data_IF_455659585524
#
_entry.id   IF_455659585524
#
_cell.length_a   1.000
_cell.length_b   1.000
_cell.length_c   1.000
_cell.angle_alpha   90.00
_cell.angle_beta   90.00
_cell.angle_gamma   90.00
#
_symmetry.space_group_name_H-M   'P 1'
#
loop_
_entity.id
_entity.type
_entity.pdbx_description
1 polymer ?
#
# COMPACT_ATOMS: atom_id res chain seq x y z
N UNK A 1 21.47 -27.55 -64.51
CA UNK A 1 20.69 -28.19 -63.83
C UNK A 1 20.26 -27.69 -62.77
N UNK A 2 19.14 -26.90 -62.09
CA UNK A 2 19.03 -26.90 -60.86
C UNK A 2 17.94 -27.98 -59.89
N UNK A 3 18.91 -28.65 -58.73
CA UNK A 3 18.12 -29.17 -57.49
C UNK A 3 17.33 -28.67 -57.15
N UNK A 4 15.96 -28.90 -57.62
CA UNK A 4 15.04 -28.53 -56.64
C UNK A 4 15.27 -29.31 -55.21
N UNK A 5 15.31 -28.64 -53.95
CA UNK A 5 15.65 -28.87 -52.80
C UNK A 5 13.90 -29.16 -52.09
N UNK A 6 13.68 -30.69 -52.11
CA UNK A 6 12.43 -31.37 -51.37
C UNK A 6 12.80 -30.71 -49.81
N UNK A 7 12.16 -29.88 -49.74
CA UNK A 7 11.69 -29.49 -47.90
C UNK A 7 10.80 -30.34 -47.44
N UNK A 8 11.20 -31.13 -46.50
CA UNK A 8 10.61 -31.94 -45.79
C UNK A 8 9.56 -31.09 -44.45
N UNK A 9 8.30 -31.36 -44.60
CA UNK A 9 7.50 -31.04 -43.85
C UNK A 9 7.24 -31.88 -42.70
N UNK A 10 7.10 -31.36 -41.50
CA UNK A 10 6.61 -32.13 -40.15
C UNK A 10 5.30 -32.99 -40.42
N UNK A 11 5.71 -34.36 -39.53
CA UNK A 11 4.76 -35.24 -40.19
C UNK A 11 3.55 -35.03 -38.47
N UNK A 12 2.51 -35.31 -38.73
CA UNK A 12 1.13 -35.25 -37.45
C UNK A 12 1.65 -36.12 -36.46
N UNK A 13 2.71 -37.24 -35.81
CA UNK A 13 2.64 -37.52 -35.00
C UNK A 13 3.76 -36.68 -34.02
N UNK A 14 4.98 -36.08 -34.90
CA UNK A 14 5.62 -35.40 -34.43
C UNK A 14 4.93 -34.33 -33.53
N UNK A 15 4.47 -33.29 -34.14
CA UNK A 15 3.29 -32.56 -33.68
C UNK A 15 3.05 -33.10 -32.70
N UNK A 16 1.59 -34.00 -32.45
CA UNK A 16 1.46 -34.52 -31.23
C UNK A 16 2.27 -34.85 -30.23
N UNK A 17 3.51 -35.31 -30.55
CA UNK A 17 4.35 -35.46 -29.55
C UNK A 17 4.94 -34.08 -28.77
N UNK A 18 4.98 -33.20 -29.76
CA UNK A 18 5.38 -31.69 -29.28
C UNK A 18 4.63 -31.04 -28.33
N UNK A 19 3.43 -31.30 -28.82
CA UNK A 19 2.29 -30.64 -27.65
C UNK A 19 1.71 -31.25 -26.44
N UNK A 20 2.09 -32.42 -26.57
CA UNK A 20 2.23 -33.02 -25.02
C UNK A 20 2.84 -32.95 -24.56
N UNK A 21 4.33 -32.70 -24.60
CA UNK A 21 5.32 -32.17 -23.90
C UNK A 21 5.56 -31.27 -23.14
N UNK A 22 5.12 -29.76 -24.63
CA UNK A 22 4.22 -28.44 -23.97
C UNK A 22 3.21 -28.74 -22.91
N UNK A 23 2.33 -29.40 -23.30
CA UNK A 23 1.33 -29.58 -21.84
C UNK A 23 1.95 -29.40 -20.88
N UNK A 24 3.03 -30.55 -20.49
CA UNK A 24 3.34 -31.13 -19.38
C UNK A 24 3.94 -30.20 -19.00
N UNK A 25 4.65 -29.25 -19.78
CA UNK A 25 5.69 -28.35 -19.19
C UNK A 25 4.93 -27.13 -18.30
N UNK A 26 4.05 -26.68 -19.56
CA UNK A 26 2.56 -25.45 -19.44
C UNK A 26 2.54 -25.95 -17.27
N UNK A 27 1.80 -27.39 -17.43
CA UNK A 27 1.31 -27.85 -16.50
C UNK A 27 1.73 -27.51 -14.86
N UNK A 28 3.11 -27.72 -15.13
CA UNK A 28 3.99 -28.05 -14.02
C UNK A 28 4.59 -26.25 -13.88
N UNK A 29 4.45 -25.78 -14.49
CA UNK A 29 4.82 -24.18 -14.68
C UNK A 29 3.83 -22.88 -13.66
N UNK A 30 2.56 -23.01 -14.81
CA UNK A 30 1.36 -22.09 -14.22
C UNK A 30 1.39 -22.06 -12.86
N UNK A 31 0.93 -23.12 -12.24
CA UNK A 31 1.00 -22.85 -10.38
C UNK A 31 2.24 -21.78 -9.51
N UNK A 32 3.29 -22.20 -10.37
CA UNK A 32 4.56 -21.43 -9.64
C UNK A 32 4.35 -19.76 -10.80
N UNK A 33 4.09 -19.15 -11.72
CA UNK A 33 3.92 -18.03 -12.09
C UNK A 33 2.83 -17.47 -11.40
N UNK A 34 1.71 -18.13 -10.77
CA UNK A 34 1.06 -17.40 -10.04
C UNK A 34 1.59 -16.87 -8.87
N UNK A 35 2.24 -17.75 -8.11
CA UNK A 35 2.89 -17.59 -7.11
C UNK A 35 3.65 -16.66 -7.13
N UNK A 36 4.65 -16.13 -7.76
CA UNK A 36 5.81 -15.44 -8.14
C UNK A 36 4.92 -13.99 -8.54
N UNK A 37 4.05 -14.25 -9.37
CA UNK A 37 3.07 -12.96 -9.69
C UNK A 37 2.64 -12.34 -8.65
N UNK A 38 2.17 -13.22 -7.79
CA UNK A 38 1.40 -12.59 -6.47
C UNK A 38 2.72 -12.38 -5.42
N UNK A 39 3.77 -12.30 -5.33
CA UNK A 39 4.57 -12.67 -4.24
C UNK A 39 5.72 -10.60 -5.12
N UNK A 40 5.21 -10.62 -6.54
CA UNK A 40 5.91 -9.49 -7.11
C UNK A 40 5.22 -8.62 -6.67
N UNK A 41 3.38 -8.53 -6.95
CA UNK A 41 2.64 -7.27 -6.77
C UNK A 41 2.47 -7.21 -5.14
N UNK A 42 2.73 -8.08 -3.57
CA UNK A 42 2.74 -7.71 -2.92
C UNK A 42 4.30 -6.62 -2.28
N UNK A 43 5.35 -6.88 -3.19
CA UNK A 43 6.61 -6.35 -3.03
C UNK A 43 6.60 -5.20 -3.72
N UNK A 44 5.68 -5.40 -4.58
CA UNK A 44 5.46 -3.91 -5.51
C UNK A 44 4.51 -2.56 -4.03
N UNK A 45 3.49 -2.81 -3.55
CA UNK A 45 2.95 -2.64 -2.63
C UNK A 45 3.99 -2.15 -1.75
N UNK A 46 4.87 -3.01 -0.62
CA UNK A 46 5.73 -2.43 0.10
C UNK A 46 6.70 -1.61 -0.53
N UNK A 47 7.21 -1.35 -1.55
CA UNK A 47 8.18 -0.69 -2.26
C UNK A 47 7.17 0.95 -2.01
N UNK A 48 6.01 0.70 -2.24
CA UNK A 48 5.29 1.87 -2.25
C UNK A 48 5.13 2.65 -1.25
N UNK A 49 4.74 1.53 -0.09
CA UNK A 49 4.58 2.48 1.32
C UNK A 49 5.70 2.86 1.90
N UNK A 50 6.79 2.12 1.46
CA UNK A 50 8.06 3.23 2.01
C UNK A 50 8.77 4.67 0.94
N UNK A 51 7.90 4.36 0.15
CA UNK A 51 7.81 5.93 -0.95
C UNK A 51 6.64 6.98 0.01
N UNK A 52 5.78 6.14 0.12
CA UNK A 52 4.91 6.96 0.95
C UNK A 52 5.03 7.35 2.58
N UNK A 53 6.02 6.58 3.19
CA UNK A 53 6.82 6.94 4.64
C UNK A 53 7.56 8.25 4.42
N UNK A 54 8.64 8.43 3.03
CA UNK A 54 9.30 9.06 2.91
C UNK A 54 8.74 10.71 2.60
N UNK A 55 7.95 10.43 1.32
CA UNK A 55 7.11 11.68 1.53
C UNK A 55 5.97 12.38 2.54
N UNK A 56 5.89 11.14 3.28
CA UNK A 56 4.79 12.01 4.63
C UNK A 56 6.18 12.47 5.77
N UNK A 57 7.47 12.06 5.82
CA UNK A 57 8.32 12.29 6.78
C UNK A 57 8.92 14.13 6.29
N UNK A 58 8.69 13.86 5.12
CA UNK A 58 9.50 14.95 4.06
C UNK A 58 8.42 16.25 4.84
N UNK A 59 6.83 15.71 4.23
CA UNK A 59 6.25 16.68 4.32
C UNK A 59 5.65 17.37 5.81
N UNK A 60 6.06 16.41 6.94
CA UNK A 60 6.72 17.01 8.04
C UNK A 60 7.25 17.50 8.98
N UNK A 61 8.74 17.57 8.08
CA UNK A 61 9.66 18.16 8.34
C UNK A 61 9.76 19.81 7.89
N UNK A 62 8.88 19.76 6.46
CA UNK A 62 8.54 21.58 5.95
C UNK A 62 7.34 21.99 7.01
N UNK A 63 5.85 21.33 7.17
CA UNK A 63 4.99 21.57 7.43
C UNK A 63 4.92 21.67 9.25
N UNK A 64 5.64 20.89 9.66
CA UNK A 64 5.66 20.21 11.69
C UNK A 64 4.12 20.12 12.05
N UNK A 65 3.27 19.43 10.94
CA UNK A 65 2.11 18.91 10.70
C UNK A 65 2.34 17.77 10.00
N UNK A 66 1.58 16.28 10.60
CA UNK A 66 0.73 15.35 9.32
C UNK A 66 0.06 15.81 9.04
N UNK A 67 -1.43 16.79 9.61
CA UNK A 67 -2.30 16.96 9.35
C UNK A 67 -2.29 17.67 7.38
N UNK A 68 -3.15 17.38 6.91
CA UNK A 68 -2.75 18.39 5.54
C UNK A 68 -3.59 19.60 5.96
N UNK A 69 -2.97 20.54 4.61
CA UNK A 69 -3.54 21.98 4.81
C UNK A 69 -4.41 22.08 4.30
N UNK A 70 -5.54 22.72 5.10
CA UNK A 70 -6.91 23.36 4.24
C UNK A 70 -6.15 24.53 3.29
N UNK A 71 -7.22 24.81 2.69
CA UNK A 71 -7.06 25.95 1.75
C UNK A 71 -6.33 27.12 2.23
N UNK A 72 -6.66 27.57 3.36
CA UNK A 72 -5.98 28.69 4.20
C UNK A 72 -4.44 28.56 4.96
N UNK A 73 -3.95 26.77 4.79
CA UNK A 73 -2.67 26.44 5.28
C UNK A 73 -2.89 26.65 6.90
N UNK A 74 -3.85 26.01 6.90
CA UNK A 74 -4.12 25.38 8.59
C UNK A 74 -4.29 24.36 8.72
N UNK A 75 -3.31 23.18 9.16
CA UNK A 75 -3.33 22.02 9.47
C UNK A 75 -5.19 21.62 10.08
N UNK A 76 -5.44 20.58 9.23
CA UNK A 76 -6.45 20.09 9.22
C UNK A 76 -6.57 18.42 9.88
N UNK A 77 -7.35 17.72 10.70
CA UNK A 77 -7.74 16.76 10.23
C UNK A 77 -8.72 16.08 9.09
N UNK A 78 -8.40 14.98 7.97
CA UNK A 78 -9.02 14.78 7.40
C UNK A 78 -9.03 12.92 7.47
N UNK A 79 -10.41 11.98 6.93
CA UNK A 79 -10.36 10.94 7.58
C UNK A 79 -10.67 9.92 6.65
N UNK A 80 -11.14 10.69 5.13
CA UNK A 80 -11.37 9.74 3.88
C UNK A 80 -10.24 9.42 3.54
N UNK A 81 -8.79 9.98 3.41
CA UNK A 81 -7.92 9.94 3.16
C UNK A 81 -8.08 9.53 0.76
N UNK A 82 -8.81 9.71 0.83
CA UNK A 82 -9.20 10.17 -0.74
C UNK A 82 -8.55 11.01 -1.35
N UNK A 83 -7.42 10.46 -2.53
CA UNK A 83 -6.85 11.53 -3.68
C UNK A 83 -7.67 12.67 -4.53
N UNK A 84 -8.99 11.89 -4.68
CA UNK A 84 -9.94 13.20 -5.10
C UNK A 84 -10.55 13.90 -4.63
N UNK A 85 -10.40 14.27 -3.22
CA UNK A 85 -10.31 15.23 -2.12
C UNK A 85 -9.15 16.16 -2.21
N UNK A 86 -9.37 17.53 -2.22
CA UNK A 86 -8.78 18.11 -2.52
C UNK A 86 -7.55 18.85 -1.09
N UNK A 87 -8.35 18.80 -0.08
CA UNK A 87 -7.92 18.80 1.18
C UNK A 87 -7.19 17.35 1.81
N UNK A 88 -7.47 16.40 1.17
CA UNK A 88 -6.44 15.37 1.48
C UNK A 88 -5.05 14.95 2.12
N UNK A 89 -4.68 14.60 2.38
CA UNK A 89 -3.05 14.38 2.48
C UNK A 89 -2.46 13.89 1.27
N UNK A 90 -2.92 12.69 0.68
CA UNK A 90 -2.79 12.45 -0.86
C UNK A 90 -2.74 13.50 -1.65
N UNK A 91 -3.27 14.10 -1.54
CA UNK A 91 -3.60 15.65 -2.18
C UNK A 91 -2.63 16.51 -2.06
N UNK A 92 -2.75 16.65 -1.08
CA UNK A 92 -1.02 17.77 -0.52
C UNK A 92 0.03 17.28 -0.90
N UNK A 93 0.16 15.68 -0.72
CA UNK A 93 1.63 14.79 -1.08
C UNK A 93 2.10 15.24 -2.45
N UNK A 94 0.96 14.81 -3.72
CA UNK A 94 1.13 15.26 -4.89
C UNK A 94 1.29 17.04 -5.29
N UNK A 95 1.09 17.70 -4.66
CA UNK A 95 0.97 18.80 -4.61
C UNK A 95 1.81 19.78 -5.08
N UNK A 96 2.53 20.50 -6.34
CA UNK A 96 3.55 21.04 -7.05
C UNK A 96 3.75 22.43 -5.97
N UNK A 97 4.51 23.16 -5.38
CA UNK A 97 4.77 24.29 -4.93
C UNK A 97 4.45 25.19 -5.94
N UNK A 98 4.03 25.20 -6.92
CA UNK A 98 3.69 26.71 -8.02
C UNK A 98 1.90 26.57 -7.79
N UNK A 99 1.43 25.71 -7.37
CA UNK A 99 -0.08 25.68 -7.39
C UNK A 99 -0.73 26.98 -6.66
N UNK A 100 -1.76 27.24 -7.17
CA UNK A 100 -2.42 28.28 -6.92
C UNK A 100 -2.92 28.62 -5.20
N UNK A 101 -2.84 27.19 -4.59
CA UNK A 101 -3.43 26.71 -3.02
C UNK A 101 -2.37 26.98 -2.28
N UNK A 102 -1.02 27.11 -2.57
CA UNK A 102 0.13 27.95 -2.28
C UNK A 102 -0.11 29.23 -2.07
N UNK A 103 -0.84 29.68 -0.95
CA UNK A 103 -0.87 30.91 -1.31
C UNK A 103 -0.03 31.94 -0.37
N UNK A 104 1.27 31.31 0.10
CA UNK A 104 2.45 31.75 1.14
C UNK A 104 1.80 32.23 2.73
N UNK A 105 0.86 31.86 2.94
CA UNK A 105 -0.26 31.95 4.69
C UNK A 105 0.16 30.64 4.83
N UNK A 106 0.70 31.00 6.27
CA UNK A 106 0.06 30.19 7.51
C UNK A 106 1.23 28.92 6.99
N UNK A 107 1.19 27.53 6.65
CA UNK A 107 1.98 26.51 6.58
C UNK A 107 2.10 26.48 4.85
N UNK A 108 1.13 26.82 3.84
CA UNK A 108 2.18 27.38 2.90
C UNK A 108 3.02 28.06 2.55
N UNK A 109 3.58 29.06 3.30
CA UNK A 109 4.84 29.38 3.45
C UNK A 109 5.68 28.30 3.58
N UNK A 110 5.46 27.54 4.11
CA UNK A 110 6.86 26.19 4.45
C UNK A 110 6.65 25.11 3.54
N UNK A 111 5.60 25.05 2.65
CA UNK A 111 4.94 23.98 1.55
C UNK A 111 6.18 23.95 0.18
N UNK A 112 6.93 22.93 -0.07
CA UNK A 112 7.83 22.93 -0.67
C UNK A 112 7.36 21.40 -2.03
N UNK A 113 5.84 20.95 -1.75
CA UNK A 113 5.83 20.17 -2.93
C UNK A 113 6.21 19.91 -3.83
N UNK A 114 6.07 19.48 -4.85
CA UNK A 114 5.59 17.92 -4.29
C UNK A 114 6.12 16.82 -4.08
N UNK A 115 6.04 16.35 -2.97
CA UNK A 115 6.44 15.41 -1.97
C UNK A 115 6.27 13.30 -2.40
N UNK A 116 5.64 13.41 -3.28
CA UNK A 116 4.83 12.30 -4.09
C UNK A 116 4.68 12.55 -5.00
N UNK A 117 5.24 12.02 -6.54
CA UNK A 117 5.06 11.84 -7.46
C UNK A 117 3.14 11.48 -8.17
N UNK A 118 2.98 10.48 -7.60
CA UNK A 118 1.66 10.05 -7.85
C UNK A 118 0.75 9.58 -6.48
N UNK A 119 -0.15 9.93 -6.58
CA UNK A 119 -1.19 8.70 -5.54
C UNK A 119 -2.65 8.77 -6.07
N UNK A 120 -3.08 8.19 -6.54
CA UNK A 120 -4.38 7.61 -7.35
C UNK A 120 -5.05 6.49 -6.47
N UNK A 121 -6.17 7.02 -5.67
CA UNK A 121 -7.19 6.07 -4.93
C UNK A 121 -7.84 4.79 -5.35
N UNK A 122 -8.63 5.08 -6.44
CA UNK A 122 -8.63 3.51 -7.20
C UNK A 122 -7.47 3.14 -8.48
N UNK A 123 -6.00 3.30 -8.12
CA UNK A 123 -5.02 2.54 -8.46
C UNK A 123 -4.28 2.34 -7.94
N UNK A 124 -4.50 1.47 -6.94
CA UNK A 124 -3.81 1.17 -5.97
C UNK A 124 -2.27 -0.30 -6.28
N UNK A 125 -0.93 0.62 -5.48
CA UNK A 125 0.24 -0.44 -6.37
C UNK A 125 0.14 -1.90 -6.04
N UNK A 126 0.22 -2.42 -6.99
CA UNK A 126 -0.19 -3.89 -6.87
C UNK A 126 -0.84 -4.32 -6.17
N UNK A 127 -1.90 -4.86 -5.54
CA UNK A 127 -2.44 -5.23 -4.61
C UNK A 127 -3.87 -4.03 -4.52
N UNK A 128 -5.33 -4.95 -4.09
CA UNK A 128 -6.47 -4.35 -3.68
C UNK A 128 -7.08 -3.63 -4.76
N UNK A 129 -8.29 -2.95 -4.39
CA UNK A 129 -9.10 -2.63 -5.86
C UNK A 129 -9.41 -0.31 -5.35
N UNK A 130 -8.49 -0.68 -3.97
CA UNK A 130 -8.50 1.03 -3.48
C UNK A 130 -7.92 1.51 -2.07
N UNK A 131 -6.85 2.28 -2.29
CA UNK A 131 -5.60 2.74 -1.38
C UNK A 131 -5.96 4.60 -1.15
N UNK A 132 -6.17 4.51 0.26
CA UNK A 132 -6.16 5.65 1.01
C UNK A 132 -5.36 5.84 2.01
N UNK A 133 -5.32 7.08 2.31
CA UNK A 133 -3.72 7.71 3.38
C UNK A 133 -4.47 9.12 4.29
N UNK A 134 -5.27 8.65 5.06
CA UNK A 134 -5.70 9.68 6.21
C UNK A 134 -5.00 10.06 6.93
N UNK A 135 -5.20 11.17 7.41
CA UNK A 135 -4.25 11.56 8.64
C UNK A 135 -5.07 11.85 9.72
N UNK A 136 -5.44 11.75 11.21
CA UNK A 136 -6.12 11.53 12.11
C UNK A 136 -5.96 11.50 13.49
N UNK A 137 -6.71 11.67 14.69
CA UNK A 137 -6.23 11.41 15.83
C UNK A 137 -6.32 9.34 15.86
N UNK A 138 -5.62 8.69 16.62
CA UNK A 138 -5.71 7.65 17.02
C UNK A 138 -6.58 7.11 17.81
N UNK A 139 -6.95 6.34 18.60
CA UNK A 139 -7.60 5.73 19.75
C UNK A 139 -6.53 5.91 21.01
N UNK A 140 -6.69 6.39 21.89
CA UNK A 140 -6.30 6.71 23.02
C UNK A 140 -4.52 5.55 23.32
N UNK A 141 -3.91 5.70 23.45
CA UNK A 141 -2.28 4.97 23.88
C UNK A 141 -3.10 3.62 25.32
N UNK A 142 -2.80 3.01 25.01
CA UNK A 142 -3.17 1.50 25.98
C UNK A 142 -4.71 0.99 25.55
N UNK A 143 -5.42 1.47 24.54
CA UNK A 143 -6.66 1.05 23.85
C UNK A 143 -6.54 -0.20 23.26
N UNK A 144 -6.97 -1.29 23.94
CA UNK A 144 -6.79 -3.05 23.07
C UNK A 144 -7.27 -2.61 21.30
N UNK A 145 -6.03 -3.17 20.54
CA UNK A 145 -6.39 -3.62 19.41
C UNK A 145 -7.54 -3.94 18.83
N UNK A 146 -7.65 -3.71 17.61
CA UNK A 146 -9.23 -4.01 16.73
C UNK A 146 -9.12 -4.33 15.30
N UNK A 147 -9.82 -5.06 14.63
CA UNK A 147 -9.12 -4.86 13.33
C UNK A 147 -9.89 -3.86 12.34
N UNK A 148 -10.54 -3.22 13.34
CA UNK A 148 -11.17 -1.79 12.58
C UNK A 148 -10.87 -0.12 12.88
N UNK A 149 -9.94 -0.31 14.35
CA UNK A 149 -10.00 0.73 14.67
C UNK A 149 -8.82 1.12 14.90
N UNK A 150 -8.49 2.54 14.69
CA UNK A 150 -7.35 3.29 14.42
C UNK A 150 -6.49 3.47 15.56
N UNK A 151 -5.82 2.31 15.75
CA UNK A 151 -4.90 1.80 17.13
C UNK A 151 -3.68 0.78 16.67
N UNK A 152 -2.45 0.88 16.67
CA UNK A 152 -1.04 0.46 16.08
C UNK A 152 -0.59 -0.08 17.36
N UNK A 153 -0.71 -1.51 17.71
CA UNK A 153 0.33 -2.46 18.43
C UNK A 153 1.71 -2.26 18.20
N UNK A 154 2.60 -1.61 18.35
CA UNK A 154 4.14 -1.71 17.71
C UNK A 154 5.04 -2.79 18.79
N UNK A 155 4.71 -2.87 19.92
CA UNK A 155 5.22 -3.70 20.75
C UNK A 155 5.03 -5.11 21.31
N UNK A 156 4.02 -5.36 20.67
CA UNK A 156 3.33 -6.93 20.19
C UNK A 156 2.47 -6.81 21.74
N UNK A 157 2.20 -6.20 22.35
CA UNK A 157 1.61 -6.02 23.62
C UNK A 157 -0.37 -6.46 23.70
N UNK A 158 -0.82 -6.08 22.15
CA UNK A 158 -1.79 -6.19 21.86
C UNK A 158 -3.22 -4.86 22.42
N UNK A 159 -1.99 -3.68 22.61
CA UNK A 159 -2.60 -2.54 22.67
C UNK A 159 -1.92 -1.06 22.22
N UNK A 160 -2.49 -0.25 22.06
CA UNK A 160 -2.60 0.86 21.02
C UNK A 160 -1.27 1.65 21.35
N UNK A 161 -0.15 1.56 21.22
CA UNK A 161 0.92 2.53 21.37
C UNK A 161 1.76 3.87 21.23
N UNK A 162 0.51 4.48 20.32
CA UNK A 162 0.37 5.83 19.53
C UNK A 162 -0.14 6.94 20.85
N UNK A 163 0.98 7.52 21.23
CA UNK A 163 1.11 8.96 22.22
C UNK A 163 -0.49 9.59 22.41
N UNK A 164 -1.65 9.52 23.28
CA UNK A 164 -2.17 10.44 23.32
C UNK A 164 -1.37 11.68 22.87
N UNK A 165 -2.80 12.40 22.31
CA UNK A 165 -2.78 13.58 21.36
C UNK A 165 -2.03 13.48 19.93
N UNK A 166 -1.10 12.86 19.64
CA UNK A 166 -1.15 12.67 18.49
C UNK A 166 -2.01 12.36 17.30
N UNK A 167 -1.21 12.96 16.12
CA UNK A 167 -1.86 12.07 14.52
C UNK A 167 -1.09 11.16 14.27
N UNK A 168 -1.98 10.58 13.77
CA UNK A 168 -1.35 9.04 12.98
C UNK A 168 -1.56 9.03 11.30
N UNK A 169 -0.58 9.10 10.58
CA UNK A 169 -0.60 8.60 9.05
C UNK A 169 -0.83 7.16 8.92
N UNK A 170 -1.51 6.39 8.33
CA UNK A 170 -1.72 5.29 7.81
C UNK A 170 -2.52 5.23 6.73
N UNK A 171 -2.03 4.16 5.94
CA UNK A 171 -2.74 3.57 4.93
C UNK A 171 -3.75 2.73 4.74
N UNK A 172 -4.67 2.82 3.67
CA UNK A 172 -6.08 1.39 3.89
C UNK A 172 -6.07 1.35 2.76
N UNK A 173 -6.17 -0.27 2.10
CA UNK A 173 -6.44 -0.33 0.95
C UNK A 173 -7.57 -1.59 1.28
N UNK A 174 -8.63 -1.57 0.01
CA UNK A 174 -9.63 -2.13 0.07
C UNK A 174 -10.07 -3.64 -1.08
N UNK A 175 -10.52 -4.34 -0.45
CA UNK A 175 -10.37 -5.99 -1.49
C UNK A 175 -9.63 -6.35 -1.56
N UNK A 176 -8.77 -6.56 -0.36
CA UNK A 176 -6.86 -7.53 -0.33
C UNK A 176 -7.96 -8.53 0.40
N UNK A 177 -7.19 -9.82 -0.13
CA UNK A 177 -7.52 -11.25 0.16
C UNK A 177 -6.77 -11.42 1.41
N UNK A 178 -7.44 -12.58 2.09
CA UNK A 178 -6.46 -13.02 2.88
C UNK A 178 -4.63 -13.96 2.48
N UNK A 179 -4.95 -14.28 1.77
CA UNK A 179 -3.44 -14.87 1.12
C UNK A 179 -2.61 -13.63 0.85
N UNK A 180 -3.37 -12.41 0.15
CA UNK A 180 -1.98 -11.50 -0.05
C UNK A 180 -2.07 -10.42 1.22
N UNK A 181 -2.56 -10.31 2.23
CA UNK A 181 -2.58 -9.68 3.32
C UNK A 181 -1.21 -10.67 4.00
N UNK A 182 -1.53 -12.06 3.65
CA UNK A 182 -0.31 -12.94 4.73
C UNK A 182 1.15 -12.65 4.14
N UNK A 183 1.09 -12.29 2.27
CA UNK A 183 2.30 -12.06 1.92
C UNK A 183 2.88 -10.47 2.00
N UNK A 184 2.07 -9.69 2.22
CA UNK A 184 2.48 -8.19 2.70
C UNK A 184 2.86 -8.25 4.27
N UNK A 185 2.53 -8.77 5.32
CA UNK A 185 2.49 -9.33 6.61
C UNK A 185 3.98 -9.82 6.95
N UNK A 186 4.07 -10.70 6.16
CA UNK A 186 5.36 -11.65 6.24
C UNK A 186 6.83 -10.66 5.86
N UNK A 187 6.47 -9.50 4.97
CA UNK A 187 7.47 -8.76 4.76
C UNK A 187 7.39 -7.48 5.45
N UNK A 188 6.16 -7.23 5.86
CA UNK A 188 6.67 -5.86 6.52
C UNK A 188 6.83 -6.38 8.23
N UNK A 189 6.22 -7.13 8.57
CA UNK A 189 6.22 -7.32 10.41
C UNK A 189 6.24 -8.91 10.30
N UNK A 190 7.63 -9.50 10.18
CA UNK A 190 8.17 -10.71 10.40
C UNK A 190 7.85 -10.87 11.68
N UNK A 191 7.44 -11.90 12.27
CA UNK A 191 7.11 -12.10 13.51
C UNK A 191 6.76 -11.59 14.57
N UNK A 192 6.03 -10.49 13.79
CA UNK A 192 4.26 -9.92 15.11
C UNK A 192 3.39 -11.26 15.64
N UNK A 193 2.60 -11.11 16.50
CA UNK A 193 1.78 -11.95 16.60
C UNK A 193 1.94 -13.50 16.87
N UNK A 194 1.69 -14.23 17.56
CA UNK A 194 2.33 -15.80 17.66
C UNK A 194 1.38 -16.77 17.18
N UNK A 195 -0.05 -16.29 17.03
CA UNK A 195 -1.05 -16.76 16.10
C UNK A 195 -2.06 -15.78 14.94
N UNK A 196 -2.35 -16.74 14.19
CA UNK A 196 -3.45 -16.00 13.40
C UNK A 196 -4.24 -14.56 13.83
N UNK A 197 -4.62 -14.92 14.53
CA UNK A 197 -5.76 -13.65 15.26
C UNK A 197 -4.96 -12.85 16.04
N UNK A 198 -3.90 -12.49 16.60
CA UNK A 198 -2.94 -11.20 17.02
C UNK A 198 -2.20 -11.35 15.49
N UNK A 199 -1.68 -12.12 14.53
CA UNK A 199 -1.02 -11.17 13.76
C UNK A 199 -1.91 -10.41 12.49
N UNK A 200 -3.07 -10.34 12.56
CA UNK A 200 -4.42 -9.43 12.14
C UNK A 200 -4.30 -7.94 12.90
N UNK A 201 -4.16 -7.88 14.13
CA UNK A 201 -3.98 -7.03 15.22
C UNK A 201 -2.99 -6.30 15.23
N UNK A 202 -1.83 -6.77 15.11
CA UNK A 202 -0.73 -6.94 16.05
C UNK A 202 0.60 -6.23 14.66
N UNK A 203 1.44 -5.33 15.06
CA UNK A 203 2.04 -4.86 14.50
C UNK A 203 1.74 -3.79 13.27
N UNK A 204 2.70 -3.01 12.57
CA UNK A 204 2.43 -1.84 11.60
C UNK A 204 1.07 -2.27 10.70
N UNK A 205 1.20 -3.45 10.61
CA UNK A 205 0.05 -4.61 9.63
C UNK A 205 -1.00 -4.50 10.02
N UNK A 206 -2.09 -4.11 9.94
CA UNK A 206 -3.83 -4.62 10.33
C UNK A 206 -4.31 -5.22 8.98
N UNK A 207 -5.18 -6.22 9.28
CA UNK A 207 -6.27 -6.36 8.61
C UNK A 207 -7.58 -6.96 9.12
N UNK A 208 -8.59 -6.49 8.48
CA UNK A 208 -10.32 -6.75 8.51
C UNK A 208 -10.41 -8.00 7.44
N UNK A 209 -11.10 -9.07 7.44
CA UNK A 209 -11.28 -9.76 6.85
C UNK A 209 -12.87 -9.48 6.42
N UNK A 210 -13.64 -9.21 7.56
CA UNK A 210 -14.93 -8.84 7.23
C UNK A 210 -15.61 -7.94 6.02
N UNK A 211 -14.50 -6.76 5.80
CA UNK A 211 -14.47 -6.38 4.62
C UNK A 211 -13.34 -5.97 3.90
N UNK A 212 -12.47 -7.15 4.07
CA UNK A 212 -11.56 -7.01 3.20
C UNK A 212 -10.37 -5.61 2.77
N UNK A 213 -10.47 -5.41 4.63
CA UNK A 213 -9.52 -3.76 4.47
C UNK A 213 -8.04 -4.20 5.11
N UNK A 214 -7.20 -3.76 4.31
CA UNK A 214 -5.81 -3.93 5.22
C UNK A 214 -5.33 -2.52 5.41
N UNK A 215 -4.91 -2.03 6.92
CA UNK A 215 -4.21 -0.66 7.33
C UNK A 215 -2.90 -1.30 7.35
N UNK A 216 -2.09 0.03 7.11
CA UNK A 216 -0.43 -0.39 7.40
C UNK A 216 -0.48 1.26 7.72
N UNK A 217 0.67 1.10 9.36
CA UNK A 217 1.15 2.36 9.79
C UNK A 217 2.18 2.81 9.01
N UNK A 218 2.27 4.06 8.67
CA UNK A 218 3.24 5.18 8.47
C UNK A 218 3.71 5.77 9.30
N UNK A 219 3.41 6.92 10.09
CA UNK A 219 3.99 7.74 10.80
C UNK A 219 3.08 8.46 11.87
N UNK A 220 3.22 8.79 13.38
CA UNK A 220 2.85 9.45 13.90
C UNK A 220 3.27 10.96 14.58
N UNK A 221 2.46 11.93 15.07
CA UNK A 221 3.83 12.95 15.13
C UNK A 221 2.30 13.94 16.03
#
# INVERSE_FOLDING_TARGET
>A
MNKERREQGFTLIEMIGVLAVIAILVALLLPKVFEIMAESKANALVAAIRTYETAVVDYYSDISSLLPLDATGVPTAEATGDSATAVSLPARLTLDSSDALNTGANGWSRFKGPYLAKFVTAVPPGLGTGVYMPATAPVSYGTATTASNIAWDLNNDGNSDIPSGANVVYVYFTGISDSDFDKVDAIIDPGMGTTTAQRVLRGRVKYDSATDQMMIYLNHG
#
